data_IF_431537217955
#
_entry.id   IF_431537217955
#
_cell.length_a   1.000
_cell.length_b   1.000
_cell.length_c   1.000
_cell.angle_alpha   90.00
_cell.angle_beta   90.00
_cell.angle_gamma   90.00
#
_symmetry.space_group_name_H-M   'P 1'
#
loop_
_entity.id
_entity.type
_entity.pdbx_description
1 polymer ?
#
# COMPACT_ATOMS: atom_id res chain seq x y z
N UNK A 1 8.47 -9.11 15.69
CA UNK A 1 8.64 -8.51 13.91
C UNK A 1 7.79 -6.95 14.20
N UNK A 2 8.01 -6.05 12.86
CA UNK A 2 7.48 -4.78 13.14
C UNK A 2 7.50 -4.53 11.26
N UNK A 3 6.19 -3.87 11.07
CA UNK A 3 5.52 -3.67 9.82
C UNK A 3 6.09 -4.87 8.81
N UNK A 4 7.45 -5.05 8.18
CA UNK A 4 7.35 -5.74 7.44
C UNK A 4 7.34 -7.25 8.18
N UNK A 5 6.74 -8.50 7.70
CA UNK A 5 7.21 -9.96 8.15
C UNK A 5 8.57 -10.45 8.50
N UNK A 6 9.04 -10.64 9.52
CA UNK A 6 10.14 -12.14 9.89
C UNK A 6 9.23 -13.16 9.35
N UNK A 7 9.99 -14.27 8.81
CA UNK A 7 9.37 -15.32 8.91
C UNK A 7 9.00 -16.21 10.39
N UNK A 8 7.51 -16.38 10.27
CA UNK A 8 6.85 -16.83 11.55
C UNK A 8 7.23 -17.72 12.33
N UNK A 9 8.10 -18.78 12.38
CA UNK A 9 9.34 -19.51 12.90
C UNK A 9 10.53 -18.20 13.73
N UNK A 10 10.63 -17.41 13.28
CA UNK A 10 11.88 -16.66 14.07
C UNK A 10 11.29 -15.00 14.59
N UNK A 11 10.21 -15.63 14.90
CA UNK A 11 9.31 -13.93 15.91
C UNK A 11 8.11 -14.68 16.90
N UNK A 12 8.17 -14.09 18.01
CA UNK A 12 7.03 -14.56 19.22
C UNK A 12 6.08 -13.50 18.90
N UNK A 13 6.29 -12.43 18.60
CA UNK A 13 5.22 -11.11 18.38
C UNK A 13 5.22 -10.42 16.85
N UNK A 14 4.64 -10.37 15.98
CA UNK A 14 4.58 -8.99 15.03
C UNK A 14 3.35 -8.25 15.50
N UNK A 15 3.82 -6.78 15.05
CA UNK A 15 2.95 -5.91 14.92
C UNK A 15 2.71 -5.36 13.47
N UNK A 16 1.79 -5.30 13.21
CA UNK A 16 0.97 -4.54 11.95
C UNK A 16 0.22 -3.90 11.85
N UNK A 17 0.59 -1.94 11.53
CA UNK A 17 -0.85 -1.30 11.63
C UNK A 17 -1.75 -1.48 11.12
N UNK A 18 -2.28 -2.26 10.32
CA UNK A 18 -3.59 -2.56 9.50
C UNK A 18 -3.58 -4.32 9.04
N UNK A 19 -4.60 -5.02 9.31
CA UNK A 19 -4.70 -6.06 8.35
C UNK A 19 -4.48 -5.90 6.80
N UNK A 20 -3.34 -6.74 6.63
CA UNK A 20 -3.01 -7.07 5.30
C UNK A 20 -4.02 -6.67 4.14
N UNK A 21 -5.00 -7.80 3.79
CA UNK A 21 -6.21 -7.96 3.64
C UNK A 21 -7.18 -6.66 3.38
N UNK A 22 -7.31 -6.02 4.23
CA UNK A 22 -7.83 -4.42 4.78
C UNK A 22 -6.61 -3.50 3.81
N UNK A 23 -5.70 -3.89 3.71
CA UNK A 23 -4.78 -2.88 2.90
C UNK A 23 -4.44 -2.69 1.97
N UNK A 24 -4.63 -4.16 1.62
CA UNK A 24 -4.73 -4.74 -0.38
C UNK A 24 -6.47 -4.23 -0.72
N UNK A 25 -7.42 -4.35 -0.29
CA UNK A 25 -8.90 -4.36 -0.15
C UNK A 25 -8.91 -2.43 -0.17
N UNK A 26 -8.59 -1.83 0.31
CA UNK A 26 -8.85 -0.26 0.97
C UNK A 26 -8.06 0.75 -1.10
N UNK A 27 -6.72 -0.06 -1.26
CA UNK A 27 -6.15 0.51 -2.10
C UNK A 27 -6.79 0.40 -3.55
N UNK A 28 -7.58 -0.98 -3.55
CA UNK A 28 -8.14 -1.28 -5.02
C UNK A 28 -9.57 -0.35 -4.32
N UNK A 29 -10.33 -0.57 -3.72
CA UNK A 29 -11.34 0.68 -3.62
C UNK A 29 -11.02 2.10 -3.69
N UNK A 30 -10.11 2.56 -3.66
CA UNK A 30 -9.91 3.99 -3.49
C UNK A 30 -9.70 4.50 -4.95
N UNK A 31 -8.69 3.15 -5.33
CA UNK A 31 -8.47 3.46 -7.26
C UNK A 31 -9.76 3.24 -7.45
N UNK A 32 -10.63 2.25 -7.74
CA UNK A 32 -12.23 1.89 -8.32
C UNK A 32 -12.96 3.10 -8.21
N UNK A 33 -12.97 3.56 -6.71
CA UNK A 33 -13.75 4.73 -6.66
C UNK A 33 -13.29 6.36 -7.99
N UNK A 34 -12.05 6.42 -7.65
CA UNK A 34 -11.34 7.43 -9.11
C UNK A 34 -11.56 7.42 -10.35
N UNK A 35 -11.61 6.04 -10.95
CA UNK A 35 -12.09 5.79 -12.32
C UNK A 35 -13.00 4.53 -12.85
N UNK A 36 -14.23 5.21 -11.23
CA UNK A 36 -15.58 4.35 -11.98
C UNK A 36 -15.76 3.21 -12.16
N UNK A 37 -14.68 2.49 -11.39
CA UNK A 37 -14.73 0.85 -11.13
C UNK A 37 -14.92 0.34 -12.72
N UNK A 38 -14.15 1.04 -13.72
CA UNK A 38 -13.65 0.23 -15.59
C UNK A 38 -12.45 0.59 -15.86
N UNK A 39 -11.56 -0.10 -16.21
CA UNK A 39 -10.55 0.21 -17.48
C UNK A 39 -9.27 -0.14 -16.70
N UNK A 40 -8.05 -0.19 -17.49
CA UNK A 40 -6.93 -1.34 -16.82
C UNK A 40 -6.41 -0.19 -16.14
N UNK A 41 -5.30 -0.85 -15.19
CA UNK A 41 -5.02 -0.02 -13.79
C UNK A 41 -3.62 -1.31 -13.58
N UNK A 42 -2.67 -0.48 -13.21
CA UNK A 42 -1.19 -0.89 -12.73
C UNK A 42 -0.74 -1.13 -11.28
N UNK A 43 -0.21 -1.66 -11.14
CA UNK A 43 0.60 -1.93 -9.60
C UNK A 43 1.76 -1.28 -9.55
N UNK A 44 2.62 -0.25 -9.34
CA UNK A 44 3.58 0.05 -8.94
C UNK A 44 4.53 -0.05 -7.69
N UNK A 45 5.19 -1.33 -7.28
CA UNK A 45 5.29 -1.85 -5.71
C UNK A 45 7.20 -1.22 -5.86
N UNK A 46 7.72 -1.52 -4.25
CA UNK A 46 8.83 -1.53 -4.15
C UNK A 46 9.86 -2.59 -4.96
N UNK A 47 10.56 -3.71 -4.31
CA UNK A 47 11.10 -4.50 -4.67
C UNK A 47 10.12 -6.21 -5.15
N UNK A 48 10.28 -7.20 -5.65
CA UNK A 48 9.83 -8.17 -6.00
C UNK A 48 9.98 -9.31 -4.23
N UNK A 49 11.04 -8.92 -3.90
CA UNK A 49 11.53 -9.48 -3.02
C UNK A 49 10.52 -9.08 -1.40
N UNK A 50 9.92 -7.98 -1.32
CA UNK A 50 9.06 -7.08 -0.47
C UNK A 50 8.04 -7.66 0.15
N UNK A 51 8.19 -8.92 0.82
CA UNK A 51 7.17 -9.99 1.76
C UNK A 51 5.74 -8.96 2.07
N UNK A 52 5.73 -8.11 2.87
CA UNK A 52 4.77 -7.08 2.88
C UNK A 52 3.92 -6.66 2.12
N UNK A 53 4.41 -5.85 1.06
CA UNK A 53 3.90 -5.52 -0.43
C UNK A 53 3.39 -6.77 -1.33
N UNK A 54 4.53 -7.41 -1.81
CA UNK A 54 3.59 -9.00 -2.12
C UNK A 54 2.55 -9.48 -1.54
N UNK A 55 2.06 -9.28 0.16
CA UNK A 55 1.07 -9.83 0.64
C UNK A 55 -0.20 -8.74 -0.01
N UNK A 56 0.30 -7.96 0.29
CA UNK A 56 -0.48 -6.51 0.05
C UNK A 56 -1.42 -6.79 -1.14
N UNK A 57 -0.28 -6.93 -2.18
CA UNK A 57 -0.39 -7.58 -3.63
C UNK A 57 -1.34 -8.82 -4.31
N UNK A 58 -1.07 -9.47 -3.39
CA UNK A 58 -1.91 -10.69 -3.18
C UNK A 58 -3.16 -10.27 -2.93
N UNK A 59 -3.82 -9.69 -1.86
CA UNK A 59 -4.86 -9.42 -1.27
C UNK A 59 -5.99 -8.49 -2.41
N UNK A 60 -4.81 -7.50 -2.63
CA UNK A 60 -5.50 -6.58 -4.36
C UNK A 60 -6.05 -7.42 -5.30
N UNK A 61 -4.96 -8.83 -5.67
CA UNK A 61 -5.51 -9.35 -6.81
C UNK A 61 -7.01 -10.79 -6.33
N UNK A 62 -7.25 -11.04 -5.44
CA UNK A 62 -8.16 -11.49 -4.65
C UNK A 62 -9.95 -10.45 -4.58
N UNK A 63 -9.29 -9.05 -4.13
CA UNK A 63 -10.37 -8.19 -4.12
C UNK A 63 -10.66 -7.78 -5.44
N UNK A 64 -9.98 -7.75 -6.79
CA UNK A 64 -10.12 -7.62 -8.29
C UNK A 64 -11.49 -8.51 -8.62
N UNK A 65 -11.40 -9.97 -8.09
CA UNK A 65 -12.12 -10.44 -8.45
C UNK A 65 -13.36 -10.90 -8.31
N UNK A 66 -14.08 -9.74 -7.30
CA UNK A 66 -15.33 -9.31 -6.98
C UNK A 66 -15.96 -8.97 -7.97
N UNK A 67 -17.58 -9.24 -7.94
CA UNK A 67 -18.17 -8.65 -9.58
C UNK A 67 -18.24 -7.36 -9.82
N UNK A 68 -17.94 -6.36 -8.61
CA UNK A 68 -18.11 -5.23 -8.44
C UNK A 68 -16.16 -4.65 -9.49
N UNK A 69 -16.06 -5.01 -9.51
CA UNK A 69 -14.48 -4.76 -10.22
C UNK A 69 -14.15 -5.62 -11.66
N UNK A 70 -15.32 -6.11 -11.96
CA UNK A 70 -15.46 -7.37 -12.70
C UNK A 70 -14.88 -6.44 -14.29
N UNK A 71 -15.36 -4.76 -14.82
CA UNK A 71 -14.53 -3.75 -15.61
C UNK A 71 -13.22 -3.70 -15.22
N UNK A 72 -12.60 -4.16 -14.44
CA UNK A 72 -11.11 -3.55 -14.27
C UNK A 72 -10.49 -4.49 -14.17
N UNK A 73 -9.09 -3.85 -15.13
CA UNK A 73 -7.80 -5.38 -15.75
C UNK A 73 -7.03 -5.06 -14.87
N UNK A 74 -6.08 -5.70 -14.23
CA UNK A 74 -4.73 -5.29 -13.87
C UNK A 74 -3.90 -5.85 -14.68
N UNK A 75 -3.16 -5.06 -15.84
CA UNK A 75 -2.19 -5.36 -16.47
C UNK A 75 -0.80 -5.50 -16.40
N UNK A 76 -0.39 -4.97 -15.31
CA UNK A 76 1.08 -4.56 -14.99
C UNK A 76 1.18 -4.99 -13.37
N UNK A 77 2.30 -5.33 -12.64
CA UNK A 77 2.79 -5.17 -11.94
C UNK A 77 4.49 -5.03 -12.14
N UNK A 78 4.41 -3.67 -11.73
CA UNK A 78 6.36 -3.08 -11.75
C UNK A 78 6.39 -3.13 -10.55
N UNK A 79 7.77 -2.81 -10.28
CA UNK A 79 8.76 -2.37 -9.35
C UNK A 79 10.13 -1.84 -9.27
N UNK A 80 9.98 -0.28 -8.52
CA UNK A 80 10.81 0.51 -8.73
C UNK A 80 11.85 0.60 -7.20
N UNK A 81 12.29 -0.44 -6.80
CA UNK A 81 12.90 -1.07 -5.90
C UNK A 81 13.34 0.20 -4.65
N UNK A 82 11.70 0.93 -4.89
CA UNK A 82 11.88 2.30 -3.47
C UNK A 82 13.15 3.64 -3.99
N UNK A 83 13.15 3.08 -5.05
CA UNK A 83 14.29 3.98 -5.83
C UNK A 83 13.13 5.27 -6.59
N UNK A 84 13.24 6.60 -6.87
CA UNK A 84 12.66 7.16 -7.13
C UNK A 84 12.74 7.29 -8.84
N UNK A 85 13.98 7.36 -9.33
CA UNK A 85 14.24 7.59 -10.54
C UNK A 85 13.74 6.25 -11.30
N UNK A 86 13.97 5.23 -10.36
CA UNK A 86 13.22 4.11 -11.32
C UNK A 86 11.69 3.87 -11.13
N UNK A 87 11.45 3.90 -10.65
CA UNK A 87 9.83 4.29 -9.92
C UNK A 87 9.68 5.20 -11.01
N UNK A 88 10.08 6.50 -11.38
CA UNK A 88 9.33 7.24 -12.57
C UNK A 88 9.40 6.25 -13.75
N UNK A 89 10.34 6.08 -13.67
CA UNK A 89 11.19 5.44 -15.00
C UNK A 89 9.90 4.15 -15.39
N UNK A 90 9.17 3.49 -14.34
CA UNK A 90 8.64 2.46 -14.39
C UNK A 90 7.11 2.94 -15.30
N UNK A 91 6.75 3.99 -13.63
CA UNK A 91 5.64 4.78 -14.68
C UNK A 91 5.66 5.33 -15.72
N UNK A 92 6.63 5.83 -16.49
CA UNK A 92 6.74 6.11 -18.10
C UNK A 92 6.42 4.83 -19.26
N UNK A 93 7.25 3.76 -18.04
CA UNK A 93 7.43 2.61 -19.17
C UNK A 93 5.91 2.34 -18.99
N UNK A 94 5.01 2.23 -18.36
CA UNK A 94 3.37 2.02 -18.30
C UNK A 94 2.78 2.86 -18.79
N UNK A 95 2.98 3.98 -19.06
CA UNK A 95 2.20 5.37 -19.66
C UNK A 95 2.64 4.64 -21.66
N UNK A 96 3.06 4.29 -21.55
CA UNK A 96 3.78 3.74 -23.20
C UNK A 96 3.33 2.00 -23.52
N UNK A 97 3.23 1.81 -22.65
CA UNK A 97 2.83 0.09 -23.09
C UNK A 97 1.68 -0.25 -22.84
N UNK A 98 0.78 1.12 -22.18
CA UNK A 98 -0.57 0.71 -21.79
C UNK A 98 -1.57 1.94 -21.85
N UNK A 99 -1.26 2.59 -23.20
CA UNK A 99 -1.74 3.62 -23.55
C UNK A 99 -3.77 3.90 -23.28
N UNK A 100 -4.15 3.01 -22.46
CA UNK A 100 -6.15 2.85 -22.12
C UNK A 100 -5.56 2.94 -21.37
N UNK A 101 -3.91 3.29 -20.02
CA UNK A 101 -4.28 2.78 -18.31
C UNK A 101 -5.06 4.11 -17.88
N UNK A 102 -5.97 3.72 -16.70
CA UNK A 102 -6.46 4.51 -16.27
C UNK A 102 -6.20 5.03 -14.80
N UNK A 103 -5.65 3.92 -14.07
CA UNK A 103 -4.40 4.28 -12.73
C UNK A 103 -3.57 3.05 -12.43
N UNK A 104 -2.97 3.76 -11.56
CA UNK A 104 -2.05 2.91 -11.05
C UNK A 104 -1.94 2.87 -9.59
N UNK A 105 -1.70 1.13 -8.48
CA UNK A 105 -1.54 1.81 -7.24
C UNK A 105 0.01 1.76 -7.06
N UNK A 106 0.17 2.43 -6.22
CA UNK A 106 1.40 1.89 -5.55
C UNK A 106 1.76 2.08 -4.12
N UNK A 107 1.61 0.98 -3.46
CA UNK A 107 1.59 0.51 -2.17
C UNK A 107 3.17 1.00 -1.74
N UNK A 108 4.04 1.70 -1.65
CA UNK A 108 5.03 2.18 -1.36
C UNK A 108 4.87 4.08 -1.34
N UNK A 109 5.78 4.72 -0.06
CA UNK A 109 5.97 6.03 -0.49
C UNK A 109 6.52 6.93 -2.00
N UNK A 110 7.19 6.05 -2.01
CA UNK A 110 8.69 6.29 -2.80
C UNK A 110 7.89 6.34 -4.18
N UNK A 111 7.29 4.89 -4.58
CA UNK A 111 6.41 5.00 -5.62
C UNK A 111 6.10 5.83 -6.02
N UNK A 112 5.08 6.10 -5.15
CA UNK A 112 3.65 7.06 -5.08
C UNK A 112 4.30 8.35 -5.54
N UNK A 113 5.01 8.99 -4.53
CA UNK A 113 5.40 10.08 -5.22
C UNK A 113 5.94 10.28 -6.02
N UNK A 114 6.56 9.07 -6.70
CA UNK A 114 7.39 8.98 -8.37
C UNK A 114 6.35 9.12 -9.65
N UNK A 115 5.08 7.95 -8.99
CA UNK A 115 4.04 7.79 -10.15
C UNK A 115 3.51 9.31 -10.16
N UNK A 116 3.29 9.76 -9.20
CA UNK A 116 2.00 11.24 -9.27
C UNK A 116 3.26 12.44 -9.57
N UNK A 117 4.70 12.16 -9.57
CA UNK A 117 5.22 13.16 -10.42
C UNK A 117 5.21 13.02 -11.76
N UNK A 118 5.35 11.53 -12.29
CA UNK A 118 5.25 11.10 -13.72
C UNK A 118 4.06 11.43 -14.12
N UNK A 119 2.48 11.37 -13.93
CA UNK A 119 1.40 12.09 -14.28
C UNK A 119 1.34 13.24 -14.58
N UNK A 120 2.42 14.14 -13.22
CA UNK A 120 1.87 15.86 -13.68
C UNK A 120 3.07 16.08 -14.83
N UNK A 121 4.37 15.53 -14.88
CA UNK A 121 5.37 15.57 -16.11
C UNK A 121 4.89 15.37 -17.43
N UNK A 122 4.22 14.11 -17.49
CA UNK A 122 3.25 13.95 -18.93
C UNK A 122 2.36 14.28 -19.14
N UNK A 123 1.47 14.94 -18.40
CA UNK A 123 0.04 16.29 -18.36
C UNK A 123 -1.19 14.98 -18.47
N UNK A 124 -0.64 13.99 -17.31
CA UNK A 124 -1.98 12.57 -17.74
C UNK A 124 -3.12 13.17 -16.23
N UNK A 125 -3.21 13.98 -15.75
CA UNK A 125 -3.65 14.38 -14.79
C UNK A 125 -5.11 14.32 -15.05
N UNK A 126 -5.90 13.80 -14.64
CA UNK A 126 -7.81 13.50 -15.13
C UNK A 126 -7.76 12.25 -16.20
N UNK A 127 -6.82 11.98 -16.28
CA UNK A 127 -6.31 10.92 -17.79
C UNK A 127 -6.10 9.71 -16.92
N UNK A 128 -4.94 9.59 -15.68
CA UNK A 128 -4.49 8.37 -15.15
C UNK A 128 -4.35 8.69 -13.67
N UNK A 129 -5.28 8.02 -12.73
CA UNK A 129 -5.81 8.43 -11.61
C UNK A 129 -4.24 7.72 -10.73
N UNK A 130 -4.01 8.07 -9.81
CA UNK A 130 -3.39 7.09 -8.56
C UNK A 130 -3.11 7.44 -7.01
N UNK A 131 -3.11 6.31 -6.72
CA UNK A 131 -3.19 5.90 -5.06
C UNK A 131 -2.56 5.33 -4.60
N UNK A 132 -2.77 5.33 -3.27
CA UNK A 132 -1.33 3.77 -2.58
C UNK A 132 -1.28 4.18 -1.40
N UNK A 133 0.38 4.00 -0.85
CA UNK A 133 0.07 4.56 0.40
C UNK A 133 1.56 5.70 0.42
N UNK A 134 1.32 6.91 1.33
CA UNK A 134 2.20 8.12 0.78
C UNK A 134 2.20 8.76 2.14
N UNK A 135 3.25 9.92 2.35
CA UNK A 135 3.49 10.74 3.30
C UNK A 135 3.20 12.06 2.59
N UNK A 136 2.01 12.90 3.60
CA UNK A 136 1.81 13.95 3.31
C UNK A 136 2.70 14.90 2.90
N UNK A 137 3.69 15.25 3.62
CA UNK A 137 5.03 15.79 3.24
C UNK A 137 5.47 16.38 1.87
N UNK A 138 5.19 14.69 1.01
CA UNK A 138 5.69 14.30 0.14
C UNK A 138 4.72 14.47 -0.79
N UNK A 139 3.37 14.43 -0.84
CA UNK A 139 2.15 14.07 -1.80
C UNK A 139 1.76 15.74 -1.55
N UNK A 140 1.59 16.88 -0.49
CA UNK A 140 0.83 18.00 -0.61
C UNK A 140 0.99 18.52 -2.33
N UNK A 141 2.01 18.73 -2.74
CA UNK A 141 1.85 19.36 -4.18
C UNK A 141 1.13 18.74 -5.08
N UNK A 142 0.84 16.89 -5.06
CA UNK A 142 0.43 16.44 -6.06
C UNK A 142 -1.25 16.28 -5.29
N UNK A 143 -1.29 16.78 -4.72
CA UNK A 143 -3.13 16.77 -3.74
C UNK A 143 -3.50 17.82 -4.54
N UNK A 144 -2.84 18.90 -4.09
CA UNK A 144 -2.85 20.81 -4.47
C UNK A 144 -3.22 20.58 -6.02
N UNK A 145 -2.44 19.86 -7.17
CA UNK A 145 -2.42 19.83 -8.86
C UNK A 145 -3.39 18.63 -9.09
N UNK A 146 -4.38 17.86 -7.97
CA UNK A 146 -4.82 16.71 -8.36
C UNK A 146 -4.54 15.61 -9.44
N UNK A 147 -3.04 15.24 -9.57
CA UNK A 147 -2.18 14.00 -9.23
C UNK A 147 -2.23 13.19 -8.49
N UNK A 148 -2.57 13.31 -7.34
CA UNK A 148 -2.64 12.45 -6.61
C UNK A 148 -4.16 12.65 -5.34
N UNK A 149 -5.14 12.32 -5.66
CA UNK A 149 -6.53 12.94 -4.83
C UNK A 149 -6.72 12.12 -3.53
N UNK A 150 -6.25 11.01 -3.23
CA UNK A 150 -6.20 10.18 -2.34
C UNK A 150 -5.13 9.35 -1.85
N UNK A 151 -4.82 8.89 -0.54
CA UNK A 151 -3.92 7.89 -0.54
C UNK A 151 -4.18 7.59 1.12
N UNK A 152 -3.81 6.32 1.18
CA UNK A 152 -3.52 5.52 2.38
C UNK A 152 -2.71 6.30 3.53
N UNK A 153 -2.18 6.31 4.83
CA UNK A 153 -1.46 6.45 5.44
C UNK A 153 -1.81 6.00 6.69
N UNK A 154 -1.05 5.08 7.77
CA UNK A 154 -1.18 4.27 9.51
C UNK A 154 -0.34 5.67 10.00
N UNK A 155 -0.37 5.84 11.54
CA UNK A 155 0.31 6.47 11.71
C UNK A 155 1.42 5.81 12.53
N UNK A 156 3.05 5.98 11.91
CA UNK A 156 4.02 5.31 12.47
C UNK A 156 4.45 5.41 13.39
N UNK A 157 4.01 6.48 14.51
CA UNK A 157 4.43 6.75 15.85
C UNK A 157 3.56 5.88 16.74
N UNK A 158 2.13 5.45 16.95
CA UNK A 158 1.69 4.57 17.20
C UNK A 158 1.73 3.14 17.07
N UNK A 159 2.60 2.60 15.67
CA UNK A 159 3.36 1.20 15.38
C UNK A 159 3.69 1.21 16.09
N UNK A 160 4.86 2.64 16.29
CA UNK A 160 6.09 2.38 16.94
C UNK A 160 5.59 1.96 18.80
N UNK A 161 5.44 2.62 19.40
CA UNK A 161 4.61 2.36 20.64
C UNK A 161 4.29 1.23 21.18
N UNK A 162 3.13 0.98 19.85
CA UNK A 162 2.56 -0.70 20.62
C UNK A 162 3.32 -1.83 20.09
N UNK A 163 4.90 -1.77 19.38
CA UNK A 163 5.52 -2.25 19.30
C UNK A 163 6.45 -2.73 20.31
N UNK A 164 7.03 -1.40 20.81
CA UNK A 164 7.72 -1.42 22.36
C UNK A 164 7.50 -1.46 23.40
N UNK A 165 5.68 -1.19 23.20
CA UNK A 165 5.09 -1.99 24.29
C UNK A 165 4.81 -3.45 24.23
N UNK A 166 4.44 -4.02 23.12
CA UNK A 166 4.53 -5.53 22.77
C UNK A 166 5.90 -5.96 23.20
N UNK A 167 6.91 -5.43 23.01
CA UNK A 167 8.44 -5.87 23.26
C UNK A 167 8.16 -6.39 24.83
N UNK A 168 7.99 -4.78 25.25
CA UNK A 168 8.44 -4.84 26.91
C UNK A 168 7.45 -6.08 27.81
N UNK A 169 6.13 -6.12 27.27
CA UNK A 169 5.01 -7.21 27.96
C UNK A 169 5.80 -8.76 27.34
N UNK A 170 6.42 -9.16 26.19
CA UNK A 170 6.87 -10.29 26.54
C UNK A 170 7.92 -10.36 26.71
N UNK A 171 8.83 -9.46 27.00
CA UNK A 171 10.49 -9.64 28.03
C UNK A 171 9.65 -10.09 29.28
N UNK A 172 8.47 -9.03 29.96
CA UNK A 172 8.47 -9.79 31.06
C UNK A 172 7.22 -10.72 31.29
N UNK A 173 6.71 -12.15 30.49
CA UNK A 173 6.34 -13.00 29.84
C UNK A 173 4.90 -12.55 30.68
N UNK A 174 4.11 -11.39 30.53
CA UNK A 174 3.08 -10.90 30.38
C UNK A 174 2.09 -11.35 29.44
N UNK A 175 2.58 -11.35 27.82
CA UNK A 175 2.44 -12.19 27.09
C UNK A 175 3.01 -12.96 26.53
N UNK A 176 2.20 -13.94 25.97
CA UNK A 176 2.98 -15.25 25.43
C UNK A 176 3.25 -15.28 23.38
N UNK A 177 2.61 -14.45 22.76
CA UNK A 177 3.04 -14.36 21.17
C UNK A 177 1.83 -15.25 21.04
N UNK A 178 1.27 -15.97 21.71
CA UNK A 178 0.24 -16.57 20.68
C UNK A 178 -1.27 -16.16 20.60
N UNK A 179 -1.85 -16.22 19.17
CA UNK A 179 -3.10 -16.06 18.97
C UNK A 179 -4.08 -15.73 20.25
N UNK A 180 -4.93 -14.64 20.32
CA UNK A 180 -6.04 -14.69 21.13
C UNK A 180 -5.76 -14.58 22.69
N UNK A 181 -4.38 -14.75 23.57
CA UNK A 181 -4.00 -13.96 24.45
C UNK A 181 -3.67 -12.66 24.33
N UNK A 182 -4.24 -11.56 23.86
CA UNK A 182 -4.20 -10.13 24.97
C UNK A 182 -4.66 -10.83 26.12
N UNK A 183 -4.10 -9.77 27.10
CA UNK A 183 -4.56 -10.15 28.39
C UNK A 183 -5.67 -9.09 28.43
N UNK A 184 -6.78 -9.54 29.79
CA UNK A 184 -8.11 -8.88 29.94
C UNK A 184 -8.37 -7.56 29.95
N UNK A 185 -7.13 -6.71 29.55
CA UNK A 185 -7.67 -5.53 29.26
C UNK A 185 -7.27 -4.65 27.91
N UNK A 186 -7.94 -4.39 26.89
CA UNK A 186 -8.03 -4.25 25.71
C UNK A 186 -7.74 -5.16 24.45
N UNK A 187 -8.57 -4.94 23.44
CA UNK A 187 -8.87 -5.59 22.05
C UNK A 187 -7.56 -4.69 21.75
N UNK A 188 -6.34 -5.04 21.41
CA UNK A 188 -4.91 -4.06 20.62
C UNK A 188 -5.38 -4.13 19.71
N UNK A 189 -6.58 -4.63 18.45
CA UNK A 189 -7.27 -4.11 17.49
C UNK A 189 -7.93 -3.10 17.02
N UNK A 190 -7.84 -2.42 18.48
CA UNK A 190 -9.25 -1.05 18.16
C UNK A 190 -8.39 0.49 19.02
N UNK A 191 -6.90 0.59 18.49
CA UNK A 191 -6.52 1.23 18.22
C UNK A 191 -6.29 2.11 17.38
#
# INVERSE_FOLDING_TARGET
GWESGIVPGSRDVATEPVSAAKIGADQVKMLAEMIGYEGQIAILSAAATMDNQNTWIAYMKEELKKPEYAKMELVAVVYGDDVREKSYNEALGLFKAYPALRGIISPTSVGLAATAKAVTDQGKIGQVEVTGLGLPSELAAYVENDACKAFGLWNPIDLGYLNAYATYRLANRQINGKPGVCGKDRDVQSL
#
